data_IF_175796819499
#
_entry.id   IF_175796819499
#
_cell.length_a   1.000
_cell.length_b   1.000
_cell.length_c   1.000
_cell.angle_alpha   90.00
_cell.angle_beta   90.00
_cell.angle_gamma   90.00
#
_symmetry.space_group_name_H-M   'P 1'
#
loop_
_entity.id
_entity.type
_entity.pdbx_description
1 polymer ?
#
# COMPACT_ATOMS: atom_id res chain seq x y z
N UNK A 1 -3.53 -3.37 6.84
CA UNK A 1 -2.55 -3.26 6.25
C UNK A 1 -3.34 -1.81 4.84
N UNK A 2 -4.61 -2.83 3.94
CA UNK A 2 -5.57 -2.04 2.80
C UNK A 2 -5.66 -0.12 3.05
N UNK A 3 -5.98 -0.08 4.32
CA UNK A 3 -6.57 0.84 4.65
C UNK A 3 -5.41 1.91 5.05
N UNK A 4 -4.15 1.38 5.55
CA UNK A 4 -3.12 2.04 5.36
C UNK A 4 -2.35 2.64 4.32
N UNK A 5 -2.19 1.93 3.16
CA UNK A 5 -1.89 2.25 2.40
C UNK A 5 -2.40 3.42 1.26
N UNK A 6 -4.12 3.34 1.47
CA UNK A 6 -4.89 3.76 0.76
C UNK A 6 -4.89 5.42 1.49
N UNK A 7 -4.05 5.58 2.69
CA UNK A 7 -3.89 7.06 3.19
C UNK A 7 -5.23 7.09 4.40
N UNK A 8 -5.86 6.11 4.79
CA UNK A 8 -6.80 5.91 5.78
C UNK A 8 -6.52 4.95 7.09
N UNK A 9 -5.43 4.93 7.68
CA UNK A 9 -5.12 4.51 8.42
C UNK A 9 -5.39 5.26 9.60
N UNK A 10 -5.85 5.87 9.90
CA UNK A 10 -7.24 7.14 11.08
C UNK A 10 -8.16 6.45 10.86
N UNK A 11 -8.68 5.65 10.51
CA UNK A 11 -9.52 5.15 9.90
C UNK A 11 -9.92 3.48 10.40
N UNK A 12 -8.67 3.01 10.91
CA UNK A 12 -8.55 1.72 11.41
C UNK A 12 -8.50 1.28 13.10
N UNK A 13 -9.59 1.13 13.40
CA UNK A 13 -9.79 0.78 14.54
C UNK A 13 -9.33 -0.30 15.69
N UNK A 14 -8.76 -0.19 16.63
CA UNK A 14 -8.12 -1.31 17.11
C UNK A 14 -8.45 -2.03 18.40
N UNK A 15 -9.83 -1.20 18.79
CA UNK A 15 -10.82 -2.34 19.40
C UNK A 15 -12.16 -2.24 19.24
N UNK A 16 -13.48 -3.07 19.44
CA UNK A 16 -14.34 -3.25 19.49
C UNK A 16 -14.81 -1.79 19.40
N UNK A 17 -14.95 -1.18 21.06
CA UNK A 17 -15.29 0.20 21.16
C UNK A 17 -15.04 1.40 20.22
N UNK A 18 -13.55 1.21 20.08
CA UNK A 18 -12.97 2.12 18.99
C UNK A 18 -13.90 2.41 17.47
N UNK A 19 -14.15 0.84 17.11
CA UNK A 19 -14.99 0.80 15.89
C UNK A 19 -16.30 1.51 16.10
N UNK A 20 -17.03 1.12 17.62
CA UNK A 20 -18.30 1.85 17.25
C UNK A 20 -18.08 3.33 17.93
N UNK A 21 -17.27 3.90 18.26
CA UNK A 21 -16.97 5.50 18.00
C UNK A 21 -16.56 5.72 16.99
N UNK A 22 -15.86 5.01 16.32
CA UNK A 22 -15.28 6.13 14.64
C UNK A 22 -16.84 6.00 14.06
N UNK A 23 -17.65 5.08 13.69
CA UNK A 23 -18.62 4.48 13.29
C UNK A 23 -19.93 5.94 13.65
N UNK A 24 -20.05 5.89 14.74
CA UNK A 24 -20.73 6.71 15.13
C UNK A 24 -20.58 8.23 15.02
N UNK A 25 -19.03 8.40 14.92
CA UNK A 25 -18.38 9.81 14.37
C UNK A 25 -18.85 10.31 13.14
N UNK A 26 -18.96 9.08 12.19
CA UNK A 26 -19.07 8.90 10.59
C UNK A 26 -20.52 9.38 10.54
N UNK A 27 -21.45 8.63 11.19
CA UNK A 27 -23.53 8.62 11.06
C UNK A 27 -23.53 10.15 11.40
N UNK A 28 -22.74 10.43 12.57
CA UNK A 28 -23.46 12.14 13.23
C UNK A 28 -22.51 13.51 11.80
N UNK A 29 -21.90 13.09 10.94
CA UNK A 29 -20.50 13.98 10.66
C UNK A 29 -20.64 13.57 9.18
N UNK A 30 -22.04 14.51 8.35
CA UNK A 30 -22.72 14.08 6.88
C UNK A 30 -21.88 15.12 5.77
N UNK A 31 -21.38 16.24 6.04
CA UNK A 31 -19.97 17.12 5.25
C UNK A 31 -18.48 15.65 5.25
N UNK A 32 -18.08 15.56 6.33
CA UNK A 32 -17.69 14.59 6.56
C UNK A 32 -17.54 13.22 5.96
N UNK A 33 -18.43 12.79 5.41
CA UNK A 33 -19.05 11.62 4.47
C UNK A 33 -18.92 11.98 3.22
N UNK A 34 -19.71 13.08 2.43
CA UNK A 34 -19.67 13.81 1.36
C UNK A 34 -18.38 13.75 1.19
N UNK A 35 -17.31 14.77 1.68
CA UNK A 35 -16.04 14.64 1.56
C UNK A 35 -14.95 13.12 0.93
N UNK A 36 -15.40 12.64 2.05
CA UNK A 36 -14.52 10.99 1.91
C UNK A 36 -14.83 10.49 0.82
N UNK A 37 -16.36 10.79 0.29
CA UNK A 37 -16.97 9.80 -0.98
C UNK A 37 -16.57 10.66 -1.91
N UNK A 38 -16.33 12.07 -2.11
CA UNK A 38 -15.98 12.35 -3.62
C UNK A 38 -14.16 12.20 -3.67
N UNK A 39 -13.50 12.12 -2.61
CA UNK A 39 -12.04 11.71 -2.52
C UNK A 39 -11.65 10.59 -2.82
N UNK A 40 -12.68 9.51 -2.05
CA UNK A 40 -12.08 8.31 -1.72
C UNK A 40 -11.91 7.38 -3.16
N UNK A 41 -12.32 7.80 -4.19
CA UNK A 41 -12.55 7.09 -5.57
C UNK A 41 -10.82 7.52 -6.02
N UNK A 42 -10.89 8.96 -6.38
CA UNK A 42 -9.50 9.42 -6.46
C UNK A 42 -8.18 9.03 -5.52
N UNK A 43 -8.34 8.89 -4.56
CA UNK A 43 -7.27 8.39 -3.65
C UNK A 43 -6.95 6.68 -4.29
N UNK A 44 -8.13 5.84 -4.61
CA UNK A 44 -7.74 4.75 -4.13
C UNK A 44 -7.31 4.70 -6.14
N UNK A 45 -7.92 5.07 -6.23
CA UNK A 45 -6.87 4.74 -8.28
C UNK A 45 -5.57 5.40 -8.47
N UNK A 46 -4.86 6.40 -7.23
CA UNK A 46 -4.06 6.63 -7.41
C UNK A 46 -2.89 5.92 -6.41
N UNK A 47 -3.67 4.92 -5.48
CA UNK A 47 -2.52 4.33 -4.90
C UNK A 47 -2.79 2.78 -4.81
N UNK A 48 -3.82 2.11 -4.20
CA UNK A 48 -3.58 0.56 -4.30
C UNK A 48 -4.47 0.04 -5.46
N UNK A 49 -5.02 0.93 -6.20
CA UNK A 49 -5.89 0.25 -7.61
C UNK A 49 -4.70 0.82 -8.43
N UNK A 50 -3.57 1.42 -8.34
CA UNK A 50 -2.55 1.48 -9.22
C UNK A 50 -1.63 0.45 -9.86
N UNK A 51 -2.51 -0.08 -10.70
CA UNK A 51 -1.57 -1.59 -11.32
C UNK A 51 -0.46 -0.89 -11.99
N UNK A 52 -0.24 -0.43 -12.81
CA UNK A 52 0.99 0.28 -13.20
C UNK A 52 1.93 0.29 -12.89
N UNK A 53 1.79 1.16 -11.85
CA UNK A 53 2.76 1.79 -10.45
C UNK A 53 2.86 0.42 -10.05
N UNK A 54 2.44 -0.52 -9.31
CA UNK A 54 2.54 -1.84 -8.95
C UNK A 54 3.06 -3.13 -9.32
N UNK A 55 3.15 -2.82 -10.94
CA UNK A 55 3.80 -3.82 -11.23
C UNK A 55 5.41 -2.80 -11.60
N UNK A 56 5.50 -1.86 -11.78
CA UNK A 56 6.98 -1.17 -12.23
C UNK A 56 7.66 -1.20 -10.73
N UNK A 57 7.25 -1.50 -9.15
CA UNK A 57 7.97 -1.10 -8.65
C UNK A 57 8.29 -3.26 -8.16
N UNK A 58 7.29 -3.86 -9.04
CA UNK A 58 7.28 -5.43 -8.39
C UNK A 58 8.49 -6.20 -9.58
N UNK A 59 8.37 -4.83 -10.96
CA UNK A 59 10.10 -5.31 -11.93
C UNK A 59 11.20 -4.64 -11.43
N UNK A 60 11.22 -3.58 -10.43
CA UNK A 60 12.34 -3.23 -9.96
C UNK A 60 12.88 -4.21 -8.83
N UNK A 61 12.23 -4.56 -7.97
CA UNK A 61 12.68 -5.94 -7.14
C UNK A 61 13.00 -7.23 -7.80
N UNK A 62 12.05 -7.72 -8.93
CA UNK A 62 12.88 -8.69 -9.58
C UNK A 62 14.17 -8.55 -10.32
N UNK A 63 14.09 -7.28 -11.11
CA UNK A 63 15.62 -7.09 -11.72
C UNK A 63 16.54 -7.03 -10.54
N UNK A 64 16.47 -6.32 -9.26
CA UNK A 64 17.30 -6.01 -8.22
C UNK A 64 17.57 -7.70 -7.70
N UNK A 65 16.54 -8.54 -7.53
CA UNK A 65 16.96 -9.87 -7.14
C UNK A 65 17.87 -10.69 -8.26
N UNK A 66 17.42 -10.44 -9.54
CA UNK A 66 17.86 -10.85 -10.60
C UNK A 66 19.81 -10.61 -10.29
N UNK A 67 19.80 -9.24 -10.68
CA UNK A 67 21.60 -8.55 -10.48
C UNK A 67 22.52 -9.27 -9.21
N UNK A 68 21.33 -8.62 -8.14
CA UNK A 68 22.34 -9.38 -6.57
C UNK A 68 22.53 -10.81 -7.33
N UNK A 69 21.56 -11.83 -7.85
CA UNK A 69 21.98 -13.24 -7.78
C UNK A 69 23.33 -13.46 -8.72
N UNK A 70 23.22 -12.63 -10.21
CA UNK A 70 24.32 -12.50 -11.16
C UNK A 70 25.64 -12.31 -10.24
N UNK A 71 25.72 -11.50 -9.64
CA UNK A 71 26.72 -11.04 -8.98
C UNK A 71 27.22 -11.73 -8.34
N UNK A 72 26.69 -12.71 -7.57
CA UNK A 72 26.86 -14.17 -6.72
C UNK A 72 27.22 -14.91 -7.31
N UNK A 73 27.07 -15.39 -8.51
CA UNK A 73 27.26 -16.39 -9.21
C UNK A 73 28.72 -16.07 -9.98
N UNK A 74 28.69 -14.47 -10.21
CA UNK A 74 29.75 -14.40 -11.04
C UNK A 74 31.09 -14.27 -10.11
N UNK A 75 31.06 -14.38 -8.67
CA UNK A 75 31.68 -14.22 -7.79
C UNK A 75 32.08 -15.74 -7.40
N UNK A 76 31.83 -16.63 -7.44
CA UNK A 76 31.70 -17.81 -7.28
C UNK A 76 32.67 -19.00 -8.59
N UNK A 77 32.72 -17.79 -9.82
CA UNK A 77 33.47 -18.72 -10.77
C UNK A 77 34.69 -17.90 -11.26
N UNK A 78 35.23 -16.68 -10.17
CA UNK A 78 36.24 -16.25 -9.75
C UNK A 78 37.48 -17.09 -8.56
N UNK A 79 36.36 -18.15 -7.86
CA UNK A 79 36.98 -18.56 -6.87
C UNK A 79 37.24 -20.24 -7.53
N UNK A 80 37.13 -20.28 -8.53
CA UNK A 80 37.20 -21.46 -8.71
C UNK A 80 38.09 -21.98 -9.94
N UNK A 81 38.84 -20.75 -10.23
CA UNK A 81 40.35 -21.03 -10.96
C UNK A 81 41.41 -20.22 -10.33
#
# INVERSE_FOLDING_TARGET
ATLHHAGLGHWVARSPEEYVMLASQLVYSPDTRRMLRQTLRATLEDTVCNGPRFTQELERVYRHLWKSYCDQVGLTEETQS
#
